data_IF_972252913941
#
_entry.id   IF_972252913941
#
_cell.length_a   1.000
_cell.length_b   1.000
_cell.length_c   1.000
_cell.angle_alpha   90.00
_cell.angle_beta   90.00
_cell.angle_gamma   90.00
#
_symmetry.space_group_name_H-M   'P 1'
#
loop_
_entity.id
_entity.type
_entity.pdbx_description
1 polymer ?
#
# COMPACT_ATOMS: atom_id res chain seq x y z
N UNK A 1 14.26 25.00 32.43
CA UNK A 1 13.49 23.67 32.59
C UNK A 1 11.99 23.37 31.80
N UNK A 2 12.35 23.55 30.57
CA UNK A 2 11.08 23.23 28.99
C UNK A 2 10.81 22.03 28.36
N UNK A 3 10.00 21.29 29.07
CA UNK A 3 8.91 20.56 28.99
C UNK A 3 9.31 20.50 27.34
N UNK A 4 9.63 19.39 26.65
CA UNK A 4 9.80 19.14 25.32
C UNK A 4 8.30 18.16 25.18
N UNK A 5 7.17 18.91 24.34
CA UNK A 5 6.00 18.41 23.74
C UNK A 5 6.58 16.82 22.87
N UNK A 6 6.54 16.16 23.22
CA UNK A 6 6.57 14.98 21.87
C UNK A 6 5.91 15.27 20.65
N UNK A 7 6.17 14.52 19.42
CA UNK A 7 5.43 15.15 18.24
C UNK A 7 4.61 13.54 18.49
N UNK A 8 3.14 13.79 18.22
CA UNK A 8 2.77 12.31 18.00
C UNK A 8 2.76 11.62 16.61
N UNK A 9 3.06 10.49 17.00
CA UNK A 9 3.09 9.48 16.34
C UNK A 9 2.68 9.28 14.90
N UNK A 10 3.41 9.54 13.86
CA UNK A 10 2.85 9.16 12.48
C UNK A 10 3.16 7.47 12.39
N UNK A 11 1.68 7.13 12.28
CA UNK A 11 1.93 5.15 11.73
C UNK A 11 2.75 5.28 10.36
N UNK A 12 3.94 5.43 9.96
CA UNK A 12 4.90 4.80 9.39
C UNK A 12 4.48 3.76 8.98
N UNK A 13 3.92 3.46 7.92
CA UNK A 13 3.90 1.31 7.67
C UNK A 13 5.30 1.02 7.59
N UNK A 14 5.87 0.46 8.40
CA UNK A 14 7.39 -0.23 8.20
C UNK A 14 6.96 -0.73 10.13
N UNK A 15 6.55 -1.46 10.82
CA UNK A 15 7.16 -1.73 12.01
C UNK A 15 8.17 -2.67 12.45
N UNK A 16 9.30 -2.02 11.58
CA UNK A 16 10.79 -2.59 12.67
C UNK A 16 10.77 -2.16 13.99
N UNK A 17 10.34 -2.27 14.76
CA UNK A 17 10.93 -2.88 15.91
C UNK A 17 12.55 -3.30 15.99
N UNK A 18 13.11 -2.82 16.09
CA UNK A 18 14.63 -3.84 16.14
C UNK A 18 15.21 -3.69 17.59
N UNK A 19 14.89 -5.00 18.11
CA UNK A 19 15.99 -5.13 19.22
C UNK A 19 17.22 -6.21 19.07
N UNK A 20 18.41 -5.40 18.81
CA UNK A 20 19.82 -5.95 18.52
C UNK A 20 20.02 -6.58 19.61
N UNK A 21 20.42 -7.91 19.34
CA UNK A 21 21.89 -8.93 19.57
C UNK A 21 21.78 -9.90 18.69
N UNK A 22 23.10 -9.55 18.43
CA UNK A 22 24.16 -10.53 17.48
C UNK A 22 23.90 -12.50 18.43
N UNK A 23 23.98 -13.46 17.17
CA UNK A 23 25.07 -14.17 16.83
C UNK A 23 24.58 -15.29 16.07
N UNK A 24 25.16 -15.94 15.18
CA UNK A 24 26.02 -16.96 14.83
C UNK A 24 25.13 -18.45 14.70
N UNK A 25 25.11 -18.52 13.14
CA UNK A 25 25.54 -19.47 12.91
C UNK A 25 24.22 -21.13 12.16
N UNK A 26 24.09 -21.29 11.18
CA UNK A 26 23.83 -22.55 10.50
C UNK A 26 22.82 -22.88 9.43
N UNK A 27 23.33 -22.75 8.31
CA UNK A 27 22.45 -23.01 7.03
C UNK A 27 21.45 -24.48 7.35
N UNK A 28 19.96 -24.41 7.40
CA UNK A 28 19.43 -25.83 7.18
C UNK A 28 18.06 -24.46 6.46
N UNK A 29 17.95 -25.09 4.76
CA UNK A 29 16.97 -24.43 4.17
C UNK A 29 15.45 -25.49 5.04
N UNK A 30 14.34 -24.69 5.17
CA UNK A 30 13.21 -25.05 5.25
C UNK A 30 12.41 -25.74 4.33
N UNK A 31 12.17 -26.96 4.41
CA UNK A 31 11.16 -27.65 4.12
C UNK A 31 9.80 -26.92 3.82
N UNK A 32 9.24 -25.96 2.92
CA UNK A 32 7.97 -25.57 2.49
C UNK A 32 6.86 -26.76 3.51
N UNK A 33 6.33 -26.60 4.49
CA UNK A 33 5.14 -27.25 4.76
C UNK A 33 4.12 -26.48 4.59
N UNK A 34 2.89 -26.90 3.63
CA UNK A 34 1.77 -26.46 3.07
C UNK A 34 1.15 -26.30 4.04
N UNK A 35 0.07 -24.66 4.14
CA UNK A 35 -1.09 -24.07 4.84
C UNK A 35 -2.09 -25.11 4.82
N UNK A 36 -2.60 -25.41 5.95
CA UNK A 36 -4.13 -26.28 5.99
C UNK A 36 -5.06 -25.00 6.06
N UNK A 37 -5.49 -24.84 4.69
CA UNK A 37 -6.96 -24.33 4.42
C UNK A 37 -7.78 -24.33 5.50
N UNK A 38 -8.34 -23.62 6.27
CA UNK A 38 -9.27 -23.23 6.66
C UNK A 38 -10.44 -23.09 6.56
N UNK A 39 -11.57 -23.73 6.52
CA UNK A 39 -13.14 -22.76 6.08
C UNK A 39 -13.75 -21.86 7.19
N UNK A 40 -14.29 -21.20 5.85
CA UNK A 40 -15.03 -20.19 6.39
C UNK A 40 -15.93 -19.47 7.40
N UNK A 41 -16.08 -19.16 8.77
CA UNK A 41 -16.95 -18.93 9.50
C UNK A 41 -17.57 -17.22 8.83
N UNK A 42 -18.99 -17.15 8.72
CA UNK A 42 -19.85 -15.82 8.59
C UNK A 42 -19.80 -15.44 9.84
N UNK A 43 -18.55 -13.93 9.37
CA UNK A 43 -18.62 -12.63 9.85
C UNK A 43 -20.28 -11.72 9.79
N UNK A 44 -20.77 -11.36 10.43
CA UNK A 44 -22.47 -10.85 10.83
C UNK A 44 -21.57 -9.52 9.59
N UNK A 45 -22.11 -9.30 8.70
CA UNK A 45 -22.69 -8.34 7.93
C UNK A 45 -23.51 -7.53 7.99
N UNK A 46 -23.14 -5.70 9.01
CA UNK A 46 -24.13 -5.27 9.09
C UNK A 46 -24.76 -4.29 7.71
N UNK A 47 -26.09 -5.05 7.60
CA UNK A 47 -26.64 -3.91 6.00
C UNK A 47 -26.47 -3.95 4.69
N UNK A 48 -27.63 -4.60 4.29
CA UNK A 48 -27.82 -4.74 2.81
C UNK A 48 -27.87 -3.83 1.49
N UNK A 49 -27.09 -3.79 1.16
CA UNK A 49 -26.61 -2.19 -0.19
C UNK A 49 -28.09 -2.29 -1.59
N UNK A 50 -28.19 -1.54 -1.47
CA UNK A 50 -28.85 -1.00 -3.52
C UNK A 50 -27.68 -0.67 -3.68
N UNK A 51 -27.66 -1.20 -5.46
CA UNK A 51 -26.45 -1.06 -5.98
C UNK A 51 -25.85 0.16 -6.55
N UNK A 52 -26.55 0.96 -6.61
CA UNK A 52 -26.49 2.73 -6.52
C UNK A 52 -26.04 3.52 -5.30
N UNK A 53 -26.45 2.62 -3.76
CA UNK A 53 -25.76 3.23 -2.69
C UNK A 53 -24.18 3.56 -2.29
N UNK A 54 -23.68 4.51 -2.07
CA UNK A 54 -22.40 4.73 -1.58
C UNK A 54 -22.91 3.93 0.07
N UNK A 55 -21.54 3.26 0.78
CA UNK A 55 -21.30 2.37 1.63
C UNK A 55 -20.06 2.43 2.03
N UNK A 56 -19.51 1.93 3.41
CA UNK A 56 -18.86 1.43 4.34
C UNK A 56 -18.89 0.14 4.72
N UNK A 57 -17.90 -0.60 4.85
CA UNK A 57 -17.69 -1.98 5.26
C UNK A 57 -16.32 -2.07 6.58
N UNK A 58 -16.46 -2.37 7.63
CA UNK A 58 -15.51 -2.50 8.09
C UNK A 58 -15.49 -4.12 9.01
N UNK A 59 -14.27 -4.75 8.64
CA UNK A 59 -13.88 -6.14 8.10
C UNK A 59 -12.96 -5.87 8.90
N UNK A 60 -12.83 -7.87 10.18
CA UNK A 60 -11.61 -7.61 11.51
C UNK A 60 -12.91 -8.04 12.66
N UNK A 61 -11.64 -8.66 13.34
CA UNK A 61 -12.03 -8.84 14.74
C UNK A 61 -11.62 -8.04 15.77
N UNK A 62 -11.72 -8.73 17.39
CA UNK A 62 -11.34 -7.85 18.47
C UNK A 62 -9.90 -7.31 18.41
N UNK A 63 -9.52 -7.92 17.14
CA UNK A 63 -7.69 -7.57 17.69
C UNK A 63 -7.51 -5.92 16.27
N UNK A 64 -6.25 -5.91 16.47
CA UNK A 64 -5.86 -5.02 15.32
C UNK A 64 -5.71 -5.54 13.94
N UNK A 65 -6.51 -5.09 13.00
CA UNK A 65 -7.24 -5.61 11.49
C UNK A 65 -6.59 -4.37 10.58
N UNK A 66 -6.47 -4.26 9.18
CA UNK A 66 -5.72 -3.10 8.91
C UNK A 66 -6.29 -3.50 7.30
N UNK A 67 -6.64 -2.84 6.77
CA UNK A 67 -6.84 -2.65 5.25
C UNK A 67 -6.02 -1.75 4.65
N UNK A 68 -5.20 -2.64 3.39
CA UNK A 68 -3.77 -2.47 2.71
C UNK A 68 -5.01 -1.85 1.16
N UNK A 69 -4.54 -3.13 0.68
CA UNK A 69 -4.47 -3.04 -1.30
C UNK A 69 -6.17 -3.27 -1.64
N UNK A 70 -6.63 -2.67 -2.54
CA UNK A 70 -7.52 -2.54 -3.03
C UNK A 70 -7.88 -2.56 -4.83
N UNK A 71 -8.68 -3.58 -5.23
CA UNK A 71 -8.57 -3.76 -7.08
C UNK A 71 -9.71 -3.50 -7.20
N UNK A 72 -10.38 -3.62 -8.06
CA UNK A 72 -11.53 -3.68 -9.24
C UNK A 72 -11.37 -4.58 -10.46
N UNK A 73 -12.56 -5.71 -10.61
CA UNK A 73 -12.51 -6.20 -11.92
C UNK A 73 -13.22 -5.09 -13.02
N UNK A 74 -13.61 -5.62 -13.98
CA UNK A 74 -14.18 -5.17 -15.12
C UNK A 74 -16.13 -5.25 -14.55
N UNK A 75 -16.31 -6.26 -14.19
CA UNK A 75 -17.50 -6.43 -13.14
C UNK A 75 -17.94 -5.59 -12.35
N UNK A 76 -17.13 -5.29 -11.87
CA UNK A 76 -17.22 -4.01 -10.66
C UNK A 76 -16.98 -4.71 -9.09
N UNK A 77 -16.55 -5.81 -9.18
CA UNK A 77 -15.96 -6.91 -8.07
C UNK A 77 -15.02 -6.44 -7.49
N UNK A 78 -14.99 -6.04 -6.05
CA UNK A 78 -13.95 -5.53 -5.40
C UNK A 78 -13.07 -6.53 -4.73
N UNK A 79 -11.43 -6.66 -4.74
CA UNK A 79 -10.78 -7.15 -4.50
C UNK A 79 -10.04 -6.70 -3.16
N UNK A 80 -9.98 -6.87 -1.82
CA UNK A 80 -9.39 -6.18 -0.69
C UNK A 80 -8.50 -6.94 -0.01
N UNK A 81 -7.76 -6.35 -0.08
CA UNK A 81 -6.01 -6.97 0.78
C UNK A 81 -5.94 -6.34 1.96
N UNK A 82 -5.84 -7.36 3.18
CA UNK A 82 -5.70 -7.00 4.59
C UNK A 82 -4.74 -7.87 5.26
N UNK A 83 -4.73 -7.41 6.63
CA UNK A 83 -3.95 -8.06 7.26
C UNK A 83 -4.57 -8.48 8.38
N UNK A 84 -5.16 -9.30 9.01
CA UNK A 84 -5.88 -9.81 10.07
C UNK A 84 -5.58 -10.50 11.52
N UNK A 85 -5.72 -10.23 12.76
CA UNK A 85 -4.56 -11.48 13.62
C UNK A 85 -6.61 -12.10 14.33
N UNK A 86 -6.08 -13.36 13.98
CA UNK A 86 -7.23 -14.14 14.63
C UNK A 86 -7.53 -14.18 16.29
N UNK A 87 -8.28 -14.51 17.16
CA UNK A 87 -8.27 -14.40 18.71
C UNK A 87 -7.54 -15.76 18.68
N UNK A 88 -6.55 -15.55 19.81
CA UNK A 88 -5.90 -16.51 20.53
C UNK A 88 -4.38 -16.37 19.70
N UNK A 89 -4.14 -15.81 18.63
CA UNK A 89 -3.34 -15.80 17.98
C UNK A 89 -2.32 -14.71 18.35
N UNK A 90 -0.72 -14.54 17.93
CA UNK A 90 0.16 -13.69 18.23
C UNK A 90 0.01 -12.48 17.19
N UNK A 91 0.15 -12.92 16.23
CA UNK A 91 0.22 -12.48 15.00
C UNK A 91 -0.79 -12.71 13.99
N UNK A 92 -0.93 -11.56 13.08
CA UNK A 92 -1.42 -11.69 11.99
C UNK A 92 -1.47 -12.48 11.02
N UNK A 93 -2.57 -12.40 9.78
CA UNK A 93 -2.17 -13.67 8.63
C UNK A 93 -2.58 -12.56 7.31
N UNK A 94 -2.48 -12.56 5.98
CA UNK A 94 -3.37 -12.32 4.98
C UNK A 94 -4.45 -11.99 4.85
N UNK A 95 -5.54 -11.70 4.66
CA UNK A 95 -6.96 -12.35 4.41
C UNK A 95 -7.14 -10.94 3.11
N UNK A 96 -7.99 -11.89 2.32
CA UNK A 96 -8.44 -11.26 1.12
C UNK A 96 -9.53 -11.55 0.96
N UNK A 97 -10.55 -10.38 0.06
CA UNK A 97 -11.72 -10.13 0.09
C UNK A 97 -12.21 -10.39 -0.97
N UNK A 98 -13.04 -10.71 -1.72
CA UNK A 98 -14.32 -10.30 -2.72
C UNK A 98 -15.41 -10.04 -2.56
N UNK A 99 -15.66 -8.57 -2.56
CA UNK A 99 -16.64 -7.87 -2.45
C UNK A 99 -17.93 -7.40 -3.83
N UNK A 100 -18.33 -7.85 -3.66
CA UNK A 100 -19.52 -7.37 -4.70
C UNK A 100 -20.03 -5.44 -4.77
N UNK A 101 -20.07 -5.73 -5.99
CA UNK A 101 -20.51 -3.91 -6.03
C UNK A 101 -22.19 -3.32 -5.16
N UNK A 102 -22.70 -4.48 -4.86
CA UNK A 102 -23.78 -3.67 -3.86
C UNK A 102 -22.89 -3.62 -2.18
N UNK A 103 -21.45 -4.05 -2.10
CA UNK A 103 -21.30 -4.91 -0.96
C UNK A 103 -21.53 -5.86 -0.01
N UNK A 104 -21.50 -6.76 -0.62
CA UNK A 104 -21.57 -7.84 -0.14
C UNK A 104 -20.03 -8.54 -0.10
N UNK A 105 -19.64 -9.78 0.78
CA UNK A 105 -19.15 -10.57 0.86
C UNK A 105 -19.57 -12.04 -0.13
N UNK A 106 -18.64 -11.91 -0.93
CA UNK A 106 -18.67 -13.03 -2.18
C UNK A 106 -17.63 -14.20 -1.63
N UNK A 107 -16.59 -13.41 -1.12
CA UNK A 107 -15.80 -15.02 -0.91
C UNK A 107 -14.99 -14.20 0.17
N UNK A 108 -13.64 -15.00 1.43
CA UNK A 108 -12.25 -14.70 1.77
C UNK A 108 -11.58 -15.43 1.63
N UNK A 109 -10.34 -15.34 1.71
CA UNK A 109 -9.44 -16.73 1.39
C UNK A 109 -8.34 -15.97 3.10
N UNK A 110 -7.93 -16.68 3.68
CA UNK A 110 -6.35 -16.60 4.49
C UNK A 110 -5.49 -17.14 4.09
N UNK A 111 -4.23 -16.66 4.07
CA UNK A 111 -3.04 -17.00 4.15
C UNK A 111 -2.22 -16.73 4.86
N UNK A 112 -1.45 -17.30 5.81
CA UNK A 112 -0.33 -17.59 6.50
C UNK A 112 -0.15 -18.50 6.99
N UNK A 113 0.76 -18.49 8.09
CA UNK A 113 1.98 -19.34 8.66
C UNK A 113 1.22 -19.59 10.47
N UNK A 114 2.79 -20.26 10.54
CA UNK A 114 3.33 -19.44 12.23
C UNK A 114 3.30 -18.12 12.58
N UNK A 115 3.88 -17.33 12.03
CA UNK A 115 4.62 -16.18 12.18
C UNK A 115 3.05 -14.88 11.75
N UNK A 116 4.13 -13.93 11.43
CA UNK A 116 3.25 -12.91 10.53
C UNK A 116 3.19 -12.59 9.37
N UNK A 117 2.26 -12.22 8.77
CA UNK A 117 2.15 -12.08 7.12
C UNK A 117 1.04 -11.12 6.97
N UNK A 118 1.75 -9.84 6.23
CA UNK A 118 1.20 -8.96 5.79
C UNK A 118 0.69 -8.80 4.49
N UNK A 119 -0.29 -8.09 4.06
CA UNK A 119 -0.85 -8.04 2.50
C UNK A 119 -1.34 -6.38 2.59
N UNK A 120 -0.31 -5.84 1.48
CA UNK A 120 -0.58 -4.26 1.27
C UNK A 120 -0.79 -3.98 -0.08
N UNK A 121 -0.59 -4.53 -1.42
CA UNK A 121 -0.92 -4.51 -2.17
C UNK A 121 -1.76 -5.39 -3.12
N UNK A 122 -2.76 -5.43 -3.99
CA UNK A 122 -3.64 -6.25 -4.46
C UNK A 122 -3.91 -5.73 -6.12
N UNK A 123 -3.80 -7.16 -6.85
CA UNK A 123 -4.35 -6.67 -8.59
C UNK A 123 -5.18 -7.65 -9.40
N UNK A 124 -5.98 -7.59 -9.79
CA UNK A 124 -7.05 -8.47 -10.44
C UNK A 124 -6.35 -7.70 -12.33
N UNK A 125 -6.37 -9.09 -12.66
CA UNK A 125 -6.43 -9.49 -13.86
C UNK A 125 -6.66 -10.71 -14.46
N UNK A 126 -7.37 -11.26 -15.44
CA UNK A 126 -7.81 -11.80 -16.47
C UNK A 126 -8.48 -13.04 -15.35
N UNK A 127 -9.26 -12.76 -14.52
CA UNK A 127 -10.02 -13.81 -13.38
C UNK A 127 -8.64 -14.44 -12.22
N UNK A 128 -7.56 -13.90 -12.39
CA UNK A 128 -6.96 -14.05 -11.34
C UNK A 128 -6.59 -12.76 -10.42
N UNK A 129 -6.62 -13.02 -8.97
CA UNK A 129 -6.55 -11.86 -8.07
C UNK A 129 -4.99 -12.18 -7.35
N UNK A 130 -3.84 -11.12 -7.78
CA UNK A 130 -2.63 -11.19 -7.14
C UNK A 130 -2.15 -10.17 -6.02
N UNK A 131 -1.89 -11.30 -5.05
CA UNK A 131 -1.38 -10.37 -3.81
C UNK A 131 -0.17 -10.25 -3.82
N UNK A 132 0.22 -8.52 -3.18
CA UNK A 132 1.70 -8.71 -2.43
C UNK A 132 1.07 -8.12 -1.16
N UNK A 133 3.02 -8.83 -0.69
CA UNK A 133 3.12 -8.30 0.72
C UNK A 133 4.59 -9.72 1.35
N UNK A 134 4.59 -9.13 2.61
CA UNK A 134 5.35 -9.88 3.01
C UNK A 134 5.18 -11.33 3.99
N UNK A 135 6.20 -11.85 4.16
CA UNK A 135 6.00 -12.99 5.66
C UNK A 135 7.05 -13.33 6.67
N UNK A 136 7.22 -13.39 7.44
CA UNK A 136 8.12 -13.56 8.66
C UNK A 136 8.66 -14.93 8.82
N UNK A 137 10.01 -15.39 9.12
CA UNK A 137 10.41 -16.46 8.80
C UNK A 137 10.04 -17.14 10.56
N UNK A 138 10.20 -15.96 11.88
CA UNK A 138 10.38 -16.22 13.28
C UNK A 138 9.56 -15.08 13.68
N UNK A 139 9.42 -15.61 14.98
CA UNK A 139 8.54 -15.08 15.84
C UNK A 139 9.30 -13.73 16.68
N UNK A 140 10.62 -13.75 15.79
CA UNK A 140 10.88 -12.15 16.72
C UNK A 140 11.06 -11.03 15.88
N UNK A 141 10.62 -11.35 14.64
CA UNK A 141 10.01 -10.82 13.60
C UNK A 141 11.61 -9.98 13.44
N UNK A 142 12.85 -10.78 12.34
CA UNK A 142 13.64 -9.76 12.57
C UNK A 142 14.34 -10.21 10.92
N UNK A 143 13.51 -11.05 10.11
CA UNK A 143 13.70 -11.54 8.79
C UNK A 143 12.20 -11.62 8.44
N UNK A 144 11.98 -10.56 6.76
CA UNK A 144 10.93 -11.06 6.54
C UNK A 144 10.59 -10.90 4.99
N UNK A 145 10.28 -12.04 4.04
CA UNK A 145 10.26 -12.24 2.89
C UNK A 145 9.15 -11.52 1.99
N UNK A 146 9.56 -11.47 0.94
CA UNK A 146 8.43 -11.01 -0.33
C UNK A 146 7.46 -12.27 -0.26
N UNK A 147 6.12 -11.68 -0.20
CA UNK A 147 5.40 -12.79 -0.62
C UNK A 147 4.51 -12.16 -1.48
N UNK A 148 3.91 -13.03 -2.80
CA UNK A 148 2.99 -12.84 -3.77
C UNK A 148 2.70 -14.44 -3.74
N UNK A 149 1.26 -13.77 -3.70
CA UNK A 149 0.23 -14.91 -4.04
C UNK A 149 -0.60 -14.84 -5.16
N UNK A 150 -1.26 -16.00 -6.01
CA UNK A 150 -2.38 -15.86 -7.08
C UNK A 150 -3.49 -16.30 -6.79
N UNK A 151 -4.20 -16.09 -6.67
CA UNK A 151 -6.08 -16.74 -5.90
C UNK A 151 -6.79 -16.55 -7.67
N UNK A 152 -7.57 -17.82 -7.27
CA UNK A 152 -8.84 -17.60 -8.11
C UNK A 152 -10.01 -16.57 -8.27
N UNK A 153 -9.91 -15.96 -9.04
CA UNK A 153 -11.17 -14.61 -8.75
C UNK A 153 -12.55 -14.93 -8.39
N UNK A 154 -13.09 -15.94 -9.12
CA UNK A 154 -14.50 -16.50 -9.25
C UNK A 154 -14.39 -17.07 -7.34
N UNK A 155 -13.80 -17.87 -6.92
CA UNK A 155 -13.51 -18.66 -5.41
C UNK A 155 -12.47 -18.34 -4.62
N UNK A 156 -11.80 -17.81 -4.77
CA UNK A 156 -10.49 -17.28 -3.95
C UNK A 156 -9.69 -18.43 -3.71
N UNK A 157 -9.64 -19.60 -4.32
CA UNK A 157 -9.01 -20.94 -4.13
C UNK A 157 -7.28 -20.20 -4.26
N UNK A 158 -6.26 -20.73 -3.74
CA UNK A 158 -4.86 -20.34 -3.90
C UNK A 158 -4.31 -21.39 -5.31
N UNK A 159 -3.93 -20.74 -6.39
CA UNK A 159 -3.57 -21.07 -7.29
C UNK A 159 -2.19 -21.70 -7.43
N UNK A 160 -1.33 -20.57 -6.86
CA UNK A 160 -0.10 -20.18 -6.53
C UNK A 160 0.58 -19.37 -5.70
N UNK A 161 1.73 -19.69 -4.26
CA UNK A 161 2.22 -18.50 -3.48
C UNK A 161 3.95 -18.55 -3.72
N UNK A 162 4.51 -17.35 -3.92
CA UNK A 162 5.79 -17.22 -3.93
C UNK A 162 6.30 -16.46 -2.97
N UNK A 163 7.60 -16.87 -2.64
CA UNK A 163 7.82 -16.08 -1.50
C UNK A 163 9.55 -15.84 -2.06
N UNK A 164 10.07 -14.86 -2.14
CA UNK A 164 11.39 -14.27 -2.20
C UNK A 164 12.21 -13.54 -0.93
N UNK A 165 13.20 -13.71 -0.78
CA UNK A 165 14.24 -13.00 0.22
C UNK A 165 15.64 -13.77 0.38
N UNK A 166 16.66 -12.60 0.70
CA UNK A 166 18.00 -13.06 1.01
C UNK A 166 18.71 -13.95 1.84
N UNK A 167 17.79 -14.41 2.65
CA UNK A 167 17.66 -15.49 3.71
C UNK A 167 17.96 -14.64 5.44
N UNK A 168 18.31 -13.02 4.83
CA UNK A 168 19.01 -12.06 6.20
C UNK A 168 18.37 -10.74 5.46
N UNK A 169 17.93 -10.33 7.03
CA UNK A 169 17.55 -8.60 6.44
C UNK A 169 15.65 -8.96 6.50
N UNK A 170 15.24 -7.54 5.55
CA UNK A 170 13.96 -7.52 5.28
C UNK A 170 13.42 -7.26 4.08
N UNK A 171 12.24 -7.60 3.33
CA UNK A 171 12.22 -7.63 2.34
C UNK A 171 10.92 -7.61 2.43
N UNK A 172 9.58 -6.82 1.30
CA UNK A 172 8.38 -6.34 1.68
C UNK A 172 8.15 -6.05 -0.16
N UNK A 173 7.04 -6.72 -0.41
CA UNK A 173 5.98 -6.28 -1.86
C UNK A 173 5.43 -4.76 -1.55
N UNK A 174 5.79 -3.85 -1.89
CA UNK A 174 4.28 -2.04 -1.85
C UNK A 174 4.18 -2.07 -3.26
N UNK A 175 4.36 -2.78 -4.52
CA UNK A 175 3.85 -2.20 -5.75
C UNK A 175 4.08 -3.91 -6.54
N UNK A 176 2.69 -3.85 -7.42
CA UNK A 176 2.48 -5.18 -7.97
C UNK A 176 1.04 -5.01 -9.35
N UNK A 177 2.33 -4.93 -10.65
CA UNK A 177 0.83 -5.03 -11.80
C UNK A 177 1.44 -6.23 -12.77
N UNK A 178 0.26 -6.29 -13.13
CA UNK A 178 0.33 -7.36 -14.49
C UNK A 178 0.15 -6.90 -15.57
N UNK A 179 0.88 -7.20 -16.11
CA UNK A 179 0.77 -6.91 -17.88
C UNK A 179 1.31 -7.98 -18.90
N UNK A 180 0.13 -7.97 -19.67
CA UNK A 180 1.02 -9.65 -20.74
C UNK A 180 0.92 -10.84 -19.79
N UNK A 181 2.00 -11.37 -20.41
CA UNK A 181 2.28 -12.44 -19.50
C UNK A 181 3.32 -12.52 -18.38
N UNK A 182 3.21 -11.08 -17.82
CA UNK A 182 4.40 -10.98 -16.90
C UNK A 182 3.86 -10.26 -15.26
N UNK A 183 4.21 -10.84 -14.43
CA UNK A 183 3.78 -10.03 -13.04
C UNK A 183 5.47 -9.25 -12.45
N UNK A 184 5.37 -7.91 -12.53
CA UNK A 184 5.96 -7.24 -12.00
C UNK A 184 5.60 -6.51 -10.84
N UNK A 185 7.00 -7.05 -9.66
CA UNK A 185 6.89 -6.15 -8.28
C UNK A 185 7.54 -5.45 -8.10
N UNK A 186 7.62 -4.53 -6.80
CA UNK A 186 8.31 -3.80 -6.46
C UNK A 186 8.16 -3.77 -4.74
N UNK A 187 9.56 -2.91 -4.40
CA UNK A 187 8.94 -2.77 -2.84
C UNK A 187 10.64 -2.54 -2.47
N UNK A 188 11.16 -2.97 -1.31
CA UNK A 188 12.34 -2.63 -0.80
C UNK A 188 13.05 -4.18 -0.55
N UNK A 189 14.38 -4.19 -0.75
CA UNK A 189 15.14 -5.01 0.16
C UNK A 189 16.67 -4.74 1.01
N UNK A 190 16.94 -5.86 1.86
CA UNK A 190 17.84 -5.36 2.60
C UNK A 190 19.08 -5.52 1.64
N UNK A 191 19.48 -4.20 1.31
CA UNK A 191 21.00 -4.02 0.79
C UNK A 191 22.38 -4.65 1.21
N UNK A 192 23.18 -4.91 0.56
CA UNK A 192 24.51 -5.14 0.68
C UNK A 192 25.51 -5.00 2.44
N UNK A 193 24.93 -3.70 2.22
CA UNK A 193 25.66 -2.95 3.88
C UNK A 193 24.52 -2.72 4.87
N UNK A 194 23.49 -3.43 5.04
CA UNK A 194 22.42 -3.33 5.95
C UNK A 194 21.40 -1.94 5.61
N UNK A 195 21.68 -1.58 4.44
CA UNK A 195 20.70 -0.38 4.52
C UNK A 195 19.92 -1.40 3.36
N UNK A 196 18.80 -0.52 3.12
CA UNK A 196 17.52 -1.20 2.05
C UNK A 196 17.95 -0.06 0.73
N UNK A 197 17.41 -0.95 -0.16
CA UNK A 197 17.69 -0.24 -1.96
C UNK A 197 16.09 -1.45 -2.21
N UNK A 198 16.14 -0.81 -3.44
CA UNK A 198 14.76 -0.55 -4.02
C UNK A 198 14.85 -2.29 -4.79
N UNK A 199 13.78 -3.12 -4.27
CA UNK A 199 13.89 -4.55 -5.10
C UNK A 199 12.62 -4.52 -6.10
N UNK A 200 13.62 -5.38 -6.97
CA UNK A 200 12.50 -5.70 -7.99
C UNK A 200 12.46 -6.69 -8.62
N UNK A 201 11.36 -7.66 -8.77
CA UNK A 201 11.26 -8.91 -9.50
C UNK A 201 9.98 -8.93 -10.62
N UNK A 202 10.31 -9.51 -11.68
CA UNK A 202 9.62 -9.86 -12.72
C UNK A 202 9.43 -11.64 -12.44
N UNK A 203 7.80 -12.50 -12.42
CA UNK A 203 7.69 -13.09 -12.50
C UNK A 203 6.66 -13.65 -13.66
N UNK A 204 6.47 -14.51 -14.07
CA UNK A 204 5.45 -15.38 -14.99
C UNK A 204 4.17 -15.32 -14.34
N UNK A 205 3.06 -15.29 -15.03
CA UNK A 205 1.86 -15.49 -14.15
C UNK A 205 1.64 -16.86 -13.74
N UNK A 206 2.35 -17.82 -13.63
CA UNK A 206 2.39 -18.51 -13.26
C UNK A 206 3.36 -18.88 -11.99
N UNK A 207 4.11 -18.21 -11.77
CA UNK A 207 4.96 -17.79 -10.11
C UNK A 207 5.82 -17.58 -10.63
N UNK A 208 6.54 -18.25 -11.53
CA UNK A 208 7.87 -18.81 -11.62
C UNK A 208 8.64 -17.29 -12.04
N UNK A 209 9.96 -17.56 -10.66
CA UNK A 209 10.74 -15.79 -11.39
C UNK A 209 11.49 -15.98 -12.86
N UNK A 210 11.51 -15.14 -13.22
CA UNK A 210 12.42 -14.63 -15.08
C UNK A 210 13.25 -13.87 -14.05
N UNK A 211 13.50 -13.06 -13.59
CA UNK A 211 14.85 -12.14 -13.14
C UNK A 211 14.59 -10.94 -11.87
N UNK A 212 15.75 -11.10 -11.35
CA UNK A 212 15.69 -9.86 -9.93
C UNK A 212 16.29 -9.10 -10.06
N UNK A 213 16.26 -7.67 -9.69
CA UNK A 213 17.25 -6.48 -9.44
C UNK A 213 16.70 -5.82 -8.33
N UNK A 214 18.35 -5.33 -7.80
CA UNK A 214 18.07 -4.27 -6.64
C UNK A 214 18.70 -2.94 -7.43
N UNK A 215 18.27 -1.90 -6.47
CA UNK A 215 19.10 -0.17 -7.32
C UNK A 215 18.69 0.33 -5.73
N UNK A 216 19.81 0.97 -5.23
CA UNK A 216 20.68 1.63 -4.00
C UNK A 216 21.66 2.41 -3.73
N UNK A 217 22.09 2.79 -3.18
CA UNK A 217 23.32 3.64 -2.31
C UNK A 217 23.37 3.34 -0.96
N UNK A 218 24.42 3.42 -0.57
CA UNK A 218 25.20 3.10 0.98
C UNK A 218 23.97 3.57 2.06
N UNK A 219 23.07 4.18 2.03
CA UNK A 219 21.94 4.35 2.27
C UNK A 219 20.65 4.18 2.30
N UNK A 220 19.57 4.25 3.05
CA UNK A 220 18.41 4.19 3.04
C UNK A 220 17.51 4.25 1.99
N UNK A 221 16.84 3.45 0.55
CA UNK A 221 16.80 4.31 -0.45
C UNK A 221 15.44 3.12 -0.34
N UNK A 222 13.75 2.87 -0.91
CA UNK A 222 13.39 2.43 -0.34
C UNK A 222 12.42 2.63 -1.90
N UNK A 223 11.56 1.60 -2.43
CA UNK A 223 10.48 1.33 -3.11
C UNK A 223 9.08 1.05 -2.46
N UNK A 224 8.96 2.47 -1.37
CA UNK A 224 7.56 2.76 -0.86
C UNK A 224 6.14 2.89 -1.32
N UNK A 225 6.32 3.39 -2.39
CA UNK A 225 5.42 3.33 -3.43
C UNK A 225 4.84 2.36 -4.51
N UNK A 226 4.05 2.64 -5.20
CA UNK A 226 3.07 1.65 -6.04
C UNK A 226 3.50 1.79 -7.29
N UNK A 227 3.77 0.51 -8.47
CA UNK A 227 4.87 1.06 -9.81
C UNK A 227 3.80 1.46 -10.63
N UNK A 228 4.23 1.75 -11.76
CA UNK A 228 3.82 1.80 -13.11
C UNK A 228 4.98 1.31 -14.11
N UNK A 229 4.01 0.41 -15.11
CA UNK A 229 4.54 -0.34 -16.01
C UNK A 229 4.40 0.37 -17.73
N UNK A 230 5.23 0.85 -18.10
CA UNK A 230 4.97 0.72 -19.79
C UNK A 230 5.76 -0.08 -20.71
N UNK A 231 5.47 0.34 -22.04
CA UNK A 231 6.35 -0.82 -23.12
C UNK A 231 7.88 -0.86 -22.92
N UNK A 232 8.08 -0.47 -22.12
CA UNK A 232 9.63 0.08 -22.35
C UNK A 232 10.29 0.14 -20.63
N UNK A 233 9.54 0.33 -19.79
CA UNK A 233 10.16 0.60 -18.34
C UNK A 233 9.48 1.01 -17.14
N UNK A 234 9.58 0.16 -16.22
CA UNK A 234 8.87 0.32 -15.08
C UNK A 234 9.69 1.90 -13.89
N UNK A 235 8.10 2.46 -13.53
CA UNK A 235 8.62 3.27 -12.92
C UNK A 235 7.93 2.93 -11.32
N UNK A 236 8.93 3.91 -10.26
CA UNK A 236 8.84 3.27 -9.20
C UNK A 236 8.99 4.51 -8.35
N UNK A 237 8.39 4.73 -7.52
CA UNK A 237 7.97 5.88 -6.69
C UNK A 237 8.66 5.29 -4.79
N UNK A 238 9.19 6.21 -4.03
CA UNK A 238 9.33 5.42 -2.72
C UNK A 238 10.56 7.08 -2.12
N UNK A 239 11.20 6.27 -1.44
CA UNK A 239 12.09 7.40 -0.70
C UNK A 239 13.50 7.30 -0.74
N UNK A 240 14.89 8.13 -0.92
CA UNK A 240 16.14 7.99 -1.42
C UNK A 240 16.95 9.34 -0.18
N UNK A 241 17.86 7.82 0.11
CA UNK A 241 19.15 8.84 0.91
C UNK A 241 18.74 8.52 2.28
N UNK A 242 17.34 7.66 3.03
CA UNK A 242 17.20 8.03 4.33
C UNK A 242 18.17 8.07 4.94
N UNK A 243 18.26 8.25 6.28
CA UNK A 243 18.71 8.69 7.92
C UNK A 243 18.42 6.81 8.45
N UNK A 244 17.42 6.47 8.34
CA UNK A 244 17.02 5.48 8.70
C UNK A 244 15.06 5.57 8.46
N UNK A 245 14.47 4.32 8.62
CA UNK A 245 13.31 4.36 8.13
C UNK A 245 12.36 5.19 8.97
N UNK A 246 12.43 6.43 9.83
CA UNK A 246 11.89 7.07 10.31
C UNK A 246 12.23 8.60 9.92
N UNK A 247 13.32 8.85 9.84
CA UNK A 247 14.24 9.88 9.27
C UNK A 247 14.52 10.66 8.56
N UNK A 248 14.30 11.44 7.57
CA UNK A 248 15.25 12.44 6.65
C UNK A 248 15.05 11.59 5.57
N UNK A 249 15.38 12.11 4.08
CA UNK A 249 15.45 11.18 2.61
C UNK A 249 14.91 12.93 1.91
N UNK A 250 15.11 12.35 0.67
CA UNK A 250 14.21 12.79 -0.39
C UNK A 250 13.19 11.97 -0.93
N UNK A 251 12.07 12.33 -1.69
CA UNK A 251 10.75 11.89 -2.54
C UNK A 251 11.80 11.21 -3.91
N UNK A 252 11.74 10.35 -3.97
CA UNK A 252 11.92 9.28 -4.75
C UNK A 252 11.61 9.11 -6.39
N UNK A 253 12.04 9.09 -7.60
CA UNK A 253 10.70 8.59 -8.26
C UNK A 253 12.00 8.10 -9.64
N UNK A 254 12.19 6.42 -9.86
CA UNK A 254 13.20 6.25 -10.50
C UNK A 254 12.86 5.35 -11.63
N UNK A 255 13.06 4.95 -12.56
CA UNK A 255 13.07 4.60 -13.76
C UNK A 255 14.22 2.96 -14.62
N UNK A 256 13.56 2.17 -14.51
CA UNK A 256 14.10 0.94 -14.94
C UNK A 256 13.79 0.03 -16.37
N UNK A 257 14.63 -0.59 -16.86
CA UNK A 257 14.35 -1.59 -18.17
C UNK A 257 13.30 -2.27 -17.34
N UNK A 258 12.02 -2.62 -18.50
CA UNK A 258 11.14 -3.68 -18.32
C UNK A 258 12.03 -4.70 -18.69
N UNK A 259 12.74 -4.65 -19.58
CA UNK A 259 13.24 -6.03 -20.41
C UNK A 259 14.16 -6.74 -18.82
N UNK A 260 14.47 -5.74 -18.58
CA UNK A 260 15.83 -6.53 -17.66
C UNK A 260 15.88 -6.22 -16.21
N UNK A 261 14.74 -5.01 -15.37
CA UNK A 261 15.07 -4.51 -14.10
C UNK A 261 16.53 -3.83 -13.92
N UNK A 262 17.05 -3.23 -14.91
CA UNK A 262 18.59 -2.46 -15.16
C UNK A 262 18.13 -1.23 -14.97
N UNK A 263 18.66 -0.49 -13.78
CA UNK A 263 18.96 1.26 -13.50
C UNK A 263 18.77 1.93 -14.42
N UNK A 264 17.61 3.01 -15.51
CA UNK A 264 18.19 4.25 -16.11
C UNK A 264 18.59 5.18 -15.78
N UNK A 265 17.52 5.88 -15.31
CA UNK A 265 17.40 7.19 -14.31
C UNK A 265 16.63 7.38 -13.26
N UNK A 266 16.96 8.09 -11.96
CA UNK A 266 16.22 8.58 -10.97
C UNK A 266 15.58 10.25 -10.93
N UNK A 267 15.06 10.64 -10.22
CA UNK A 267 14.94 12.37 -9.83
C UNK A 267 14.38 12.51 -8.38
N UNK A 268 14.87 12.96 -7.66
CA UNK A 268 14.47 13.46 -6.72
C UNK A 268 14.54 14.70 -5.98
N UNK A 269 13.21 14.60 -5.21
CA UNK A 269 12.80 16.47 -4.42
C UNK A 269 12.74 15.97 -3.21
N UNK A 270 13.01 17.37 -2.34
CA UNK A 270 12.42 17.59 -0.94
C UNK A 270 13.15 18.64 -0.06
N UNK A 271 12.70 18.55 1.48
CA UNK A 271 13.85 19.55 1.94
C UNK A 271 14.02 19.09 3.02
N UNK A 272 14.85 19.29 4.05
CA UNK A 272 15.87 19.18 4.67
C UNK A 272 15.19 18.01 5.77
N UNK A 273 14.40 18.25 6.00
CA UNK A 273 13.30 17.07 6.98
C UNK A 273 12.68 15.63 6.57
N UNK A 274 12.60 15.65 5.34
CA UNK A 274 11.96 14.53 4.65
C UNK A 274 10.75 14.69 3.83
N UNK A 275 10.89 13.37 2.75
CA UNK A 275 10.07 13.47 2.13
C UNK A 275 9.89 12.37 1.51
N UNK A 276 8.44 11.74 1.34
CA UNK A 276 8.29 10.38 0.96
C UNK A 276 7.32 9.98 -0.08
N UNK A 277 7.81 9.59 -0.91
CA UNK A 277 6.71 9.41 -2.31
C UNK A 277 5.91 7.93 -2.25
N UNK A 278 4.66 7.85 -2.13
CA UNK A 278 4.35 6.63 -1.32
C UNK A 278 3.02 6.19 -2.09
N UNK A 279 2.60 6.82 -3.32
CA UNK A 279 2.07 6.35 -4.34
C UNK A 279 2.21 6.94 -5.55
N UNK A 280 2.03 5.92 -6.88
CA UNK A 280 2.59 6.36 -8.03
C UNK A 280 1.11 6.01 -9.23
N UNK A 281 1.01 6.85 -9.99
CA UNK A 281 -0.16 6.53 -11.17
C UNK A 281 0.10 6.62 -13.07
N UNK A 282 -0.31 6.65 -13.76
CA UNK A 282 -0.29 6.94 -15.25
C UNK A 282 -1.42 7.14 -15.69
N UNK A 283 -1.72 8.46 -16.72
CA UNK A 283 -2.80 8.66 -17.44
C UNK A 283 -2.43 7.60 -19.00
N UNK A 284 -0.99 6.93 -18.99
CA UNK A 284 -0.55 6.39 -19.92
C UNK A 284 0.48 7.87 -20.70
N UNK A 285 0.21 8.58 -20.22
CA UNK A 285 0.73 10.00 -21.10
C UNK A 285 2.09 10.33 -19.66
N UNK A 286 1.71 10.30 -18.64
CA UNK A 286 1.99 10.96 -17.82
C UNK A 286 1.97 9.93 -16.32
N UNK A 287 2.82 10.71 -15.19
CA UNK A 287 3.15 10.00 -14.01
C UNK A 287 3.16 11.42 -13.19
N UNK A 288 2.07 10.45 -11.83
CA UNK A 288 1.46 11.11 -11.27
C UNK A 288 1.94 10.30 -9.86
N UNK A 289 2.82 11.25 -9.06
CA UNK A 289 3.41 10.64 -7.84
C UNK A 289 2.46 11.81 -6.47
N UNK A 290 2.42 10.41 -5.48
CA UNK A 290 1.85 11.40 -4.09
C UNK A 290 3.15 10.85 -2.89
N UNK A 291 2.59 11.75 -1.96
CA UNK A 291 3.18 11.55 -0.50
C UNK A 291 2.94 12.30 0.61
N UNK A 292 4.36 12.70 1.17
CA UNK A 292 4.26 13.81 1.97
C UNK A 292 5.36 14.43 1.83
N UNK A 293 5.48 15.85 2.40
CA UNK A 293 6.72 16.40 2.36
C UNK A 293 6.76 17.44 3.63
N UNK A 294 7.95 17.25 4.61
CA UNK A 294 7.89 17.94 5.44
C UNK A 294 8.46 19.45 5.58
N UNK A 295 8.57 20.46 5.70
CA UNK A 295 9.27 21.88 6.01
C UNK A 295 9.65 22.04 7.23
N UNK A 296 10.69 22.81 7.41
CA UNK A 296 11.36 23.62 8.87
C UNK A 296 9.95 24.11 9.81
N UNK A 297 9.79 23.77 10.52
CA UNK A 297 8.49 24.41 11.47
C UNK A 297 7.02 24.25 11.01
N UNK A 298 6.53 23.29 9.90
CA UNK A 298 5.56 23.01 9.51
C UNK A 298 4.94 21.70 9.84
N UNK A 299 3.75 21.33 9.65
CA UNK A 299 3.35 20.05 9.91
C UNK A 299 3.63 19.49 8.34
N UNK A 300 3.36 17.82 8.21
CA UNK A 300 3.60 17.39 7.11
C UNK A 300 2.47 17.77 5.72
N UNK A 301 3.02 17.90 4.69
CA UNK A 301 1.83 18.08 3.37
C UNK A 301 1.97 17.35 2.57
N UNK A 302 0.49 17.37 1.94
CA UNK A 302 0.42 16.09 0.61
C UNK A 302 0.88 16.96 -0.10
N UNK A 303 1.67 16.20 -1.12
CA UNK A 303 2.20 16.78 -2.46
C UNK A 303 1.43 15.91 -3.66
N UNK A 304 1.31 16.01 -4.24
CA UNK A 304 1.03 16.12 -5.98
C UNK A 304 1.75 16.81 -6.74
N UNK A 305 2.84 15.66 -7.41
CA UNK A 305 3.44 15.72 -8.39
C UNK A 305 3.49 15.13 -9.82
N UNK A 306 3.16 16.10 -11.69
CA UNK A 306 3.12 15.07 -12.61
C UNK A 306 4.35 15.68 -13.26
N UNK A 307 5.09 14.07 -14.10
CA UNK A 307 6.27 14.17 -14.92
C UNK A 307 5.48 13.44 -16.06
N UNK A 308 6.33 13.81 -16.83
CA UNK A 308 6.35 13.44 -18.29
C UNK A 308 7.43 11.37 -18.19
N UNK A 309 7.72 11.13 -18.79
CA UNK A 309 8.10 9.63 -19.11
C UNK A 309 9.98 9.65 -19.03
N UNK A 310 10.29 10.72 -19.14
CA UNK A 310 11.48 11.24 -18.74
C UNK A 310 12.11 11.78 -17.70
N UNK A 311 11.15 11.49 -16.83
CA UNK A 311 10.87 12.32 -15.71
C UNK A 311 11.47 13.52 -15.37
N UNK A 312 11.30 14.60 -16.27
CA UNK A 312 10.73 15.96 -16.33
C UNK A 312 9.71 16.36 -15.87
N UNK A 313 9.30 17.20 -14.16
CA UNK A 313 8.41 17.47 -13.77
C UNK A 313 7.70 18.54 -14.59
N UNK A 314 6.18 18.74 -14.71
CA UNK A 314 5.52 19.35 -15.20
C UNK A 314 4.78 20.64 -14.03
N UNK A 315 4.04 19.64 -13.10
CA UNK A 315 3.95 21.02 -11.61
C UNK A 315 4.13 20.05 -10.64
N UNK A 316 3.77 20.38 -9.30
CA UNK A 316 3.38 20.10 -8.18
C UNK A 316 2.00 20.89 -7.20
N UNK A 317 1.73 20.50 -6.80
CA UNK A 317 0.20 20.67 -5.96
C UNK A 317 0.68 20.31 -4.65
N UNK A 318 0.41 21.02 -3.66
CA UNK A 318 0.76 21.07 -1.94
C UNK A 318 -0.41 20.97 -1.69
N UNK A 319 -1.27 20.24 -0.91
CA UNK A 319 -2.11 20.47 0.30
C UNK A 319 -2.12 19.89 1.45
N UNK A 320 -2.87 20.63 2.72
CA UNK A 320 -2.14 20.60 4.16
C UNK A 320 -3.05 21.87 4.75
N UNK A 321 -3.02 21.54 5.96
CA UNK A 321 -3.16 22.51 7.47
C UNK A 321 -2.03 22.79 8.09
N UNK A 322 -2.36 22.91 9.41
CA UNK A 322 -1.33 23.42 10.80
C UNK A 322 -0.53 22.07 11.24
N UNK A 323 -1.17 21.07 10.96
CA UNK A 323 -0.44 19.45 11.27
C UNK A 323 -0.07 18.74 10.00
N UNK A 324 -0.28 17.36 10.24
CA UNK A 324 0.35 16.67 9.70
C UNK A 324 -1.07 15.89 8.77
N UNK A 325 -0.56 16.09 7.61
CA UNK A 325 -1.06 15.30 6.60
C UNK A 325 0.04 14.36 5.79
N UNK A 326 -0.47 12.96 5.05
CA UNK A 326 0.00 12.10 4.20
C UNK A 326 -0.79 11.78 3.36
N UNK A 327 -0.54 11.04 2.23
CA UNK A 327 -1.04 10.18 1.08
C UNK A 327 -0.43 9.10 0.56
N UNK A 328 -1.15 8.02 0.33
CA UNK A 328 -0.57 6.64 -0.36
C UNK A 328 -0.50 6.38 -1.24
N UNK A 329 -2.53 6.75 -1.72
CA UNK A 329 -2.77 6.22 -2.57
C UNK A 329 -3.18 7.35 -4.05
N UNK A 330 -3.10 7.22 -4.97
CA UNK A 330 -3.36 7.66 -6.05
C UNK A 330 -3.69 6.89 -7.36
N UNK A 331 -5.04 7.98 -7.88
CA UNK A 331 -5.79 7.19 -9.34
C UNK A 331 -5.80 8.42 -10.39
N UNK A 332 -5.76 8.10 -11.28
CA UNK A 332 -5.99 9.22 -12.41
C UNK A 332 -7.67 8.30 -13.29
N UNK A 333 -8.51 9.10 -13.50
CA UNK A 333 -9.62 9.06 -14.45
C UNK A 333 -9.53 9.25 -15.53
N UNK A 334 -10.16 8.83 -16.63
CA UNK A 334 -10.34 8.86 -18.23
C UNK A 334 -10.60 10.33 -18.66
N UNK A 335 -10.74 11.16 -17.81
CA UNK A 335 -10.80 12.64 -18.18
C UNK A 335 -9.33 13.54 -17.67
N UNK A 336 -8.73 12.76 -17.28
CA UNK A 336 -7.36 13.15 -16.68
C UNK A 336 -7.86 13.77 -14.68
N UNK A 337 -8.77 13.59 -14.12
CA UNK A 337 -8.72 14.09 -13.15
C UNK A 337 -7.86 13.14 -11.95
N UNK A 338 -7.53 14.05 -10.80
CA UNK A 338 -6.29 13.12 -9.87
C UNK A 338 -7.29 13.06 -8.69
N UNK A 339 -7.84 11.46 -8.14
CA UNK A 339 -8.09 11.71 -7.26
C UNK A 339 -6.87 10.83 -6.10
N UNK A 340 -6.97 11.39 -4.78
CA UNK A 340 -5.75 10.97 -3.73
C UNK A 340 -6.61 10.78 -2.71
N UNK A 341 -5.85 9.10 -2.46
CA UNK A 341 -6.37 9.01 -0.57
C UNK A 341 -5.50 8.90 0.27
N UNK A 342 -5.43 9.94 1.79
CA UNK A 342 -5.24 9.59 2.84
C UNK A 342 -5.35 10.08 4.09
N UNK A 343 -4.37 10.51 4.91
CA UNK A 343 -5.08 10.99 6.44
C UNK A 343 -4.45 13.08 6.58
N UNK A 344 -5.33 13.08 7.41
CA UNK A 344 -5.49 14.78 7.98
C UNK A 344 -5.48 14.58 9.64
N UNK A 345 -4.40 15.24 9.81
CA UNK A 345 -4.92 15.70 11.46
C UNK A 345 -5.13 17.29 11.41
N UNK A 346 -5.60 18.03 10.44
CA UNK A 346 -5.53 19.70 10.43
C UNK A 346 -7.21 19.34 10.37
N UNK A 347 -7.69 18.64 10.01
CA UNK A 347 -9.30 18.70 9.56
C UNK A 347 -10.19 17.16 10.41
N UNK A 348 -11.25 17.61 10.22
CA UNK A 348 -12.42 16.29 10.45
C UNK A 348 -12.72 16.34 11.85
N UNK A 349 -13.06 15.03 12.42
CA UNK A 349 -13.92 14.78 13.95
C UNK A 349 -13.22 14.82 15.38
N UNK A 350 -11.80 13.87 14.93
CA UNK A 350 -11.16 13.36 15.51
C UNK A 350 -9.50 13.60 15.61
N UNK A 351 -8.63 12.39 15.80
CA UNK A 351 -7.48 12.33 15.30
C UNK A 351 -7.22 12.64 14.12
N UNK A 352 -6.35 11.93 13.36
CA UNK A 352 -6.36 11.27 11.99
C UNK A 352 -7.66 11.25 11.41
N UNK A 353 -8.19 12.20 10.33
CA UNK A 353 -9.37 11.46 9.39
C UNK A 353 -8.95 11.07 7.80
N UNK A 354 -9.02 10.13 7.32
CA UNK A 354 -9.57 9.68 6.49
C UNK A 354 -9.82 11.00 5.51
N UNK A 355 -8.82 11.27 4.31
CA UNK A 355 -8.75 12.97 3.42
C UNK A 355 -9.29 12.05 2.35
N UNK A 356 -10.09 12.81 1.28
CA UNK A 356 -9.89 12.47 -0.22
C UNK A 356 -9.85 13.48 -0.91
N UNK A 357 -9.29 13.80 -1.81
CA UNK A 357 -8.85 14.96 -2.98
C UNK A 357 -8.92 15.11 -3.94
N UNK A 358 -9.46 15.52 -5.16
CA UNK A 358 -9.64 15.58 -6.46
C UNK A 358 -8.68 16.59 -7.06
N UNK A 359 -8.14 16.24 -7.92
CA UNK A 359 -7.17 18.20 -8.59
C UNK A 359 -7.68 17.61 -10.07
N UNK A 360 -8.14 18.95 -10.59
CA UNK A 360 -7.92 18.74 -12.17
C UNK A 360 -6.55 18.24 -13.39
N UNK A 361 -6.72 18.53 -14.21
CA UNK A 361 -5.71 17.47 -14.53
C UNK A 361 -4.52 18.92 -14.65
N UNK A 362 -4.53 19.84 -14.46
CA UNK A 362 -3.59 21.06 -14.54
C UNK A 362 -3.30 21.09 -13.02
N UNK A 363 -3.64 20.14 -12.01
CA UNK A 363 -2.98 20.21 -10.91
C UNK A 363 -4.11 20.60 -9.80
N UNK A 364 -4.85 21.51 -10.41
CA UNK A 364 -5.99 22.38 -9.22
C UNK A 364 -6.14 22.22 -8.57
N UNK A 365 -6.50 21.96 -7.04
CA UNK A 365 -7.58 21.01 -5.90
C UNK A 365 -9.01 21.85 -6.54
N UNK A 366 -9.75 20.25 -6.99
CA UNK A 366 -10.99 20.66 -7.57
C UNK A 366 -12.20 20.51 -5.88
N UNK A 367 -11.91 19.58 -5.24
CA UNK A 367 -12.64 19.66 -3.96
C UNK A 367 -11.82 18.51 -2.77
N UNK A 368 -12.04 18.54 -1.50
CA UNK A 368 -11.65 18.28 -0.67
C UNK A 368 -12.77 17.40 0.20
N UNK A 369 -12.99 16.52 1.16
CA UNK A 369 -13.42 15.81 1.91
C UNK A 369 -13.04 14.84 2.87
N UNK A 370 -13.27 14.89 4.00
CA UNK A 370 -12.56 13.71 5.05
C UNK A 370 -14.07 13.24 5.48
N UNK A 371 -13.76 11.61 6.03
CA UNK A 371 -14.46 10.47 6.43
C UNK A 371 -13.61 10.02 8.02
N UNK A 372 -14.62 10.01 9.38
CA UNK A 372 -13.98 9.42 10.05
C UNK A 372 -14.50 9.72 11.07
N UNK A 373 -14.48 9.55 12.74
CA UNK A 373 -15.30 9.41 13.69
C UNK A 373 -14.11 9.77 14.77
N UNK A 374 -14.38 9.84 16.30
CA UNK A 374 -13.49 10.68 16.98
C UNK A 374 -12.23 10.00 17.10
N UNK A 375 -11.87 9.08 16.88
CA UNK A 375 -10.61 8.47 17.00
C UNK A 375 -9.66 8.03 15.35
N UNK A 376 -8.49 7.43 15.12
CA UNK A 376 -7.96 7.91 13.68
C UNK A 376 -8.77 6.85 12.76
N UNK A 377 -8.71 7.52 11.48
CA UNK A 377 -8.86 6.65 10.62
C UNK A 377 -7.97 7.07 9.62
N UNK A 378 -7.41 6.22 8.48
CA UNK A 378 -6.29 6.23 7.52
C UNK A 378 -6.82 5.68 6.18
N UNK A 379 -6.45 6.24 4.81
CA UNK A 379 -6.65 5.82 3.77
C UNK A 379 -5.54 5.19 3.22
N UNK A 380 -4.79 3.46 2.78
CA UNK A 380 -4.08 3.03 2.21
C UNK A 380 -3.96 1.91 1.10
N UNK A 381 -5.21 2.66 0.60
CA UNK A 381 -5.34 2.22 -0.65
C UNK A 381 -6.38 2.94 -1.73
N UNK A 382 -6.81 3.07 -3.21
CA UNK A 382 -7.69 3.85 -3.80
C UNK A 382 -7.69 2.33 -5.29
N UNK A 383 -8.59 1.97 -5.57
CA UNK A 383 -8.89 1.75 -6.61
C UNK A 383 -10.31 2.38 -7.79
N UNK A 384 -9.89 3.34 -8.99
CA UNK A 384 -11.22 3.50 -9.41
C UNK A 384 -11.95 2.48 -10.27
N UNK A 385 -13.38 2.66 -10.35
CA UNK A 385 -14.20 1.46 -11.21
C UNK A 385 -15.56 2.43 -11.91
N UNK A 386 -14.88 2.39 -12.91
CA UNK A 386 -16.17 3.29 -13.75
C UNK A 386 -16.60 4.88 -12.96
N UNK A 387 -17.77 4.92 -12.65
CA UNK A 387 -18.18 6.28 -11.79
C UNK A 387 -17.92 6.29 -10.23
N UNK A 388 -16.92 5.40 -9.86
CA UNK A 388 -17.00 4.98 -8.74
C UNK A 388 -15.42 4.67 -7.64
N UNK A 389 -15.23 4.95 -7.12
CA UNK A 389 -14.03 4.64 -6.26
C UNK A 389 -14.18 4.05 -5.07
N UNK A 390 -13.20 3.21 -4.56
CA UNK A 390 -13.14 2.16 -3.34
C UNK A 390 -11.52 2.73 -2.86
N UNK A 391 -11.99 2.96 -1.44
CA UNK A 391 -10.72 3.54 -0.52
C UNK A 391 -10.71 2.18 0.44
N UNK A 392 -9.66 1.78 0.75
CA UNK A 392 -9.11 0.69 1.63
C UNK A 392 -8.41 1.92 2.72
N UNK A 393 -8.56 0.89 3.48
CA UNK A 393 -8.02 1.97 4.92
C UNK A 393 -7.85 0.39 6.41
N UNK A 394 -7.70 1.81 7.74
CA UNK A 394 -8.23 1.21 8.52
C UNK A 394 -9.33 2.74 9.44
N UNK A 395 -9.58 1.85 10.47
CA UNK A 395 -10.21 2.54 10.95
C UNK A 395 -10.34 2.24 12.93
N UNK A 396 -10.21 3.25 13.58
CA UNK A 396 -10.29 3.13 15.21
C UNK A 396 -11.51 3.38 15.98
N UNK A 397 -12.07 4.30 15.18
CA UNK A 397 -13.23 5.20 15.38
C UNK A 397 -14.64 3.52 15.03
N UNK A 398 -14.81 2.98 14.21
CA UNK A 398 -16.26 1.98 14.01
C UNK A 398 -15.24 0.55 14.18
N UNK A 399 -16.43 -0.38 14.00
CA UNK A 399 -16.18 -1.65 13.83
C UNK A 399 -16.09 -2.27 15.26
N UNK A 400 -15.43 -3.52 15.63
CA UNK A 400 -14.90 -4.22 16.77
C UNK A 400 -13.87 -4.64 17.67
N UNK A 401 -12.72 -3.83 16.85
CA UNK A 401 -11.51 -4.09 17.52
C UNK A 401 -10.79 -2.46 17.62
N UNK A 402 -9.63 -2.71 17.93
CA UNK A 402 -8.68 -1.76 18.44
C UNK A 402 -8.24 -0.79 16.75
N UNK A 403 -8.22 -1.79 15.89
CA UNK A 403 -8.19 -1.20 14.81
C UNK A 403 -9.09 -2.27 13.53
N UNK A 404 -9.84 -1.48 12.86
CA UNK A 404 -10.57 -2.57 12.01
C UNK A 404 -10.22 -2.02 10.35
N UNK A 405 -10.02 -2.95 9.86
CA UNK A 405 -10.11 -2.87 8.15
C UNK A 405 -11.47 -1.88 7.31
N UNK A 406 -11.14 -1.09 6.83
CA UNK A 406 -12.04 -0.15 6.13
C UNK A 406 -12.11 -0.24 4.83
N UNK A 407 -13.48 -0.55 4.24
CA UNK A 407 -13.08 -0.56 2.41
C UNK A 407 -14.80 0.45 2.31
N UNK A 408 -14.71 1.43 2.00
CA UNK A 408 -15.41 2.56 1.50
C UNK A 408 -15.78 3.00 -0.22
N UNK A 409 -16.69 2.53 -0.66
CA UNK A 409 -17.23 2.71 -2.08
C UNK A 409 -17.89 4.42 -2.09
N UNK A 410 -16.97 4.99 -2.82
CA UNK A 410 -17.59 6.88 -2.57
C UNK A 410 -17.62 7.06 -4.09
N UNK A 411 -18.29 8.66 -4.11
CA UNK A 411 -18.27 8.80 -5.86
C UNK A 411 -17.04 9.78 -6.05
N UNK A 412 -16.57 9.82 -6.43
CA UNK A 412 -14.93 10.89 -6.55
C UNK A 412 -15.59 12.04 -7.78
N UNK A 413 -16.70 12.12 -8.30
CA UNK A 413 -16.75 12.88 -9.04
C UNK A 413 -17.39 14.13 -8.59
N UNK A 414 -17.94 13.86 -7.46
CA UNK A 414 -18.83 14.90 -6.87
C UNK A 414 -18.59 14.92 -5.16
N UNK A 415 -17.50 13.80 -5.11
CA UNK A 415 -16.58 13.68 -3.40
C UNK A 415 -17.65 13.85 -2.49
N UNK A 416 -18.85 12.74 -2.77
CA UNK A 416 -20.04 12.27 -2.34
C UNK A 416 -19.27 10.85 -1.38
N UNK A 417 -19.31 11.14 -0.05
CA UNK A 417 -18.91 9.61 0.96
C UNK A 417 -19.95 8.73 1.84
N UNK A 418 -20.07 7.83 2.04
CA UNK A 418 -20.95 6.94 2.77
C UNK A 418 -20.92 8.05 4.03
N UNK A 419 -22.36 8.05 5.07
CA UNK A 419 -22.45 8.84 6.35
C UNK A 419 -21.44 8.22 7.11
N UNK A 420 -20.40 8.40 8.06
CA UNK A 420 -20.28 7.32 8.86
C UNK A 420 -20.78 6.99 10.48
#
# INVERSE_FOLDING_TARGET
MERRRGLPFMMVSGAALLAALACAGSSASPSATLPVAMTASPAAASQAPHSDMLWYLTLGGAKADQGWGVAVDESGDVYFATHQQSPGELFSDMVIYRITPDGAQAWQTRWGGKFMEKAFVVAVNSGVVYVGGLTYASANLTQADMAVLALDAADGHLLWDFTWGQGYGYEEVDGLVVEGDSLFVSGWTTGETTSTDVGLLKLTREGELVWESSWGTPQWDQGDGQMVVDDESLFVAGRYKAQNILLGGEGLLVRFSRETGEYLQHTTWGGPIGTDALGLTSDGTYLYAVGLTVDEGQGGQIFVRKYDKQLGLKWTSLWGGAKSESARAIAVDSSGYIVVAGESDSAGAGGLDLVLLRFDPDGRLDWSRQWGGPANEGALGLALGGNVAYVAGSTHSFGMGQDDAVLLKVDPVHGLLPPP
#
